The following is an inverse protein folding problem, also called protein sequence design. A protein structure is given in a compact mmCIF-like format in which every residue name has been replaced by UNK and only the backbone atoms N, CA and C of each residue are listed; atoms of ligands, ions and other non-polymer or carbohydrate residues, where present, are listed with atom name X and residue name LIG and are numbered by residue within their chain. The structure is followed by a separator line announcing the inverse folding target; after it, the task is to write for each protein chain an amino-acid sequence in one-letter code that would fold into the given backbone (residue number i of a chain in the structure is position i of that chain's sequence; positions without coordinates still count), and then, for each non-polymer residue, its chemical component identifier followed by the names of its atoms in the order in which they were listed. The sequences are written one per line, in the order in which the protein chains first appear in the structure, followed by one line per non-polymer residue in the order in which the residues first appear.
data_IF_995059454288
#
_entry.id   IF_995059454288
#
_cell.length_a   1.000
_cell.length_b   1.000
_cell.length_c   1.000
_cell.angle_alpha   90.00
_cell.angle_beta   90.00
_cell.angle_gamma   90.00
#
_symmetry.space_group_name_H-M   'P 1'
#
loop_
_entity.id
_entity.type
_entity.pdbx_description
1 polymer ?
#
# COMPACT_ATOMS: atom_id res chain seq x y z
N UNK A 1 5.07 14.78 18.26
CA UNK A 1 5.59 13.24 17.85
C UNK A 1 4.58 13.31 16.86
N UNK A 2 5.24 12.11 16.07
CA UNK A 2 3.61 11.78 15.26
C UNK A 2 2.70 10.66 15.74
N UNK A 3 1.39 10.66 15.13
CA UNK A 3 0.33 9.78 15.49
C UNK A 3 0.16 9.26 13.95
N UNK A 4 0.11 7.99 13.82
CA UNK A 4 -0.55 7.47 12.53
C UNK A 4 -1.70 6.77 12.85
N UNK A 5 -2.95 7.32 12.53
CA UNK A 5 -4.13 6.56 12.75
C UNK A 5 -4.37 5.54 11.25
N UNK A 6 -4.51 4.75 12.07
CA UNK A 6 -5.58 3.29 11.00
C UNK A 6 -5.39 2.24 11.63
N UNK A 7 -4.99 0.84 11.22
CA UNK A 7 -4.95 -0.16 11.49
C UNK A 7 -4.52 -1.31 10.61
N UNK A 8 -4.05 -2.12 10.62
CA UNK A 8 -2.92 -3.14 10.39
C UNK A 8 -3.64 -4.08 9.45
N UNK A 9 -4.75 -4.13 8.74
CA UNK A 9 -5.68 -5.10 8.06
C UNK A 9 -5.33 -3.95 6.39
N UNK A 10 -5.41 -2.37 6.90
CA UNK A 10 -5.07 -1.30 5.76
C UNK A 10 -4.15 -1.55 4.76
N UNK A 11 -3.87 -1.87 3.66
CA UNK A 11 -2.32 -1.50 3.11
C UNK A 11 -1.72 -0.46 2.93
N UNK A 12 -2.88 0.80 2.50
CA UNK A 12 -2.04 1.67 2.78
C UNK A 12 -1.98 2.14 4.23
N UNK A 13 -2.62 2.00 5.09
CA UNK A 13 -1.72 2.06 6.62
C UNK A 13 -0.25 2.05 6.82
N UNK A 14 -0.31 0.67 6.31
CA UNK A 14 1.09 -0.36 6.09
C UNK A 14 2.35 0.71 5.30
N UNK A 15 1.63 0.84 4.28
CA UNK A 15 2.65 1.80 3.53
C UNK A 15 3.47 2.67 4.17
N UNK A 16 1.95 4.08 4.97
CA UNK A 16 2.80 4.53 5.35
C UNK A 16 3.79 4.34 6.92
N UNK A 17 3.47 2.97 7.59
CA UNK A 17 3.88 2.27 8.67
C UNK A 17 5.52 1.80 8.30
N UNK A 18 5.47 1.23 7.41
CA UNK A 18 6.94 1.01 6.60
C UNK A 18 7.61 1.97 6.26
N UNK A 19 7.12 3.05 5.97
CA UNK A 19 7.88 4.02 5.39
C UNK A 19 8.65 4.79 6.82
N UNK A 20 7.70 5.18 7.63
CA UNK A 20 8.42 5.53 9.36
C UNK A 20 9.39 4.93 9.33
N UNK A 21 9.31 3.45 9.47
CA UNK A 21 9.87 2.66 9.85
C UNK A 21 11.57 2.25 9.33
N UNK A 22 11.44 2.77 7.91
CA UNK A 22 12.44 2.73 6.93
C UNK A 22 13.66 4.00 7.57
N UNK A 23 13.13 4.68 7.51
CA UNK A 23 13.14 6.27 8.30
C UNK A 23 13.74 6.42 9.19
N UNK A 24 13.63 5.71 10.38
CA UNK A 24 13.44 5.23 11.93
C UNK A 24 13.04 6.64 12.08
N UNK A 25 12.27 7.01 12.22
CA UNK A 25 11.42 7.90 12.22
C UNK A 25 10.56 7.50 13.74
N UNK A 26 10.72 8.03 14.54
CA UNK A 26 9.59 7.38 15.87
C UNK A 26 8.16 8.62 15.78
N UNK A 27 6.93 6.87 15.89
CA UNK A 27 5.80 7.46 15.60
C UNK A 27 4.74 6.44 17.04
N UNK A 28 3.29 7.44 17.34
CA UNK A 28 2.67 6.10 17.70
C UNK A 28 1.76 5.55 16.90
N UNK A 29 1.32 4.37 16.99
CA UNK A 29 0.24 3.65 16.46
C UNK A 29 -1.06 4.24 17.34
N UNK A 30 -1.98 4.81 16.49
CA UNK A 30 -3.22 4.82 16.87
C UNK A 30 -4.72 4.18 16.15
N UNK A 31 -5.13 3.26 17.10
CA UNK A 31 -5.99 2.19 16.18
C UNK A 31 -7.40 3.21 15.81
N UNK A 32 -7.56 3.00 14.63
CA UNK A 32 -8.82 4.04 14.20
C UNK A 32 -9.12 2.98 12.39
N UNK A 33 -10.31 3.29 12.64
CA UNK A 33 -11.26 1.84 11.06
C UNK A 33 -12.16 3.56 10.41
N UNK A 34 -12.35 3.38 8.91
CA UNK A 34 -12.99 3.97 8.71
C UNK A 34 -14.44 4.56 8.69
N UNK A 35 -14.50 5.54 8.78
CA UNK A 35 -15.97 6.01 9.47
C UNK A 35 -16.29 7.76 8.59
N UNK A 36 -18.02 7.91 8.65
CA UNK A 36 -18.09 8.58 8.33
C UNK A 36 -18.59 10.05 9.61
N UNK A 37 -18.59 9.60 10.74
CA UNK A 37 -18.18 10.48 11.79
C UNK A 37 -17.64 11.74 11.94
N UNK A 38 -18.12 13.02 12.08
CA UNK A 38 -17.24 13.90 12.15
C UNK A 38 -16.26 14.12 12.79
N UNK A 39 -16.01 13.27 13.93
CA UNK A 39 -14.40 13.21 14.59
C UNK A 39 -13.34 12.46 13.71
N UNK A 40 -13.78 11.63 12.44
CA UNK A 40 -12.99 11.01 11.89
C UNK A 40 -12.85 11.83 10.74
N UNK A 41 -13.85 12.71 9.96
CA UNK A 41 -13.72 13.48 9.06
C UNK A 41 -12.91 14.31 9.09
N UNK A 42 -12.84 15.13 10.49
CA UNK A 42 -11.89 16.10 10.81
C UNK A 42 -10.83 15.72 10.91
N UNK A 43 -10.43 14.52 10.79
CA UNK A 43 -8.86 13.50 10.54
C UNK A 43 -9.08 13.45 8.89
N UNK A 44 -9.60 12.96 8.45
CA UNK A 44 -9.56 12.24 7.11
C UNK A 44 -10.31 12.74 6.12
N UNK A 45 -10.95 13.50 5.60
CA UNK A 45 -12.30 13.99 4.96
C UNK A 45 -12.92 13.26 4.29
N UNK A 46 -12.28 12.05 3.14
CA UNK A 46 -13.21 10.90 3.24
C UNK A 46 -13.52 10.08 3.58
N UNK A 47 -13.40 9.94 5.08
CA UNK A 47 -13.40 8.97 6.05
C UNK A 47 -12.48 7.71 6.04
N UNK A 48 -11.70 7.96 5.34
CA UNK A 48 -10.47 6.49 4.71
C UNK A 48 -9.88 6.82 6.22
N UNK A 49 -8.56 5.68 6.13
CA UNK A 49 -7.49 5.83 6.95
C UNK A 49 -6.05 4.91 5.49
N UNK A 50 -4.93 5.47 6.02
CA UNK A 50 -4.21 6.04 7.08
C UNK A 50 -4.71 7.83 7.45
N UNK A 51 -4.68 8.27 8.34
CA UNK A 51 -4.09 9.79 8.73
C UNK A 51 -3.10 9.81 9.68
N UNK A 52 -2.24 11.17 9.53
CA UNK A 52 -1.39 11.13 9.75
C UNK A 52 -1.60 12.44 10.76
N UNK A 53 -1.28 12.30 12.03
CA UNK A 53 -1.36 13.72 13.12
C UNK A 53 -0.13 14.15 13.47
N UNK A 54 0.32 15.32 13.31
CA UNK A 54 1.00 16.02 13.20
C UNK A 54 0.69 17.00 14.55
N UNK A 55 2.57 17.78 14.87
CA UNK A 55 2.14 18.99 16.09
C UNK A 55 1.15 20.21 15.00
N UNK A 56 1.07 20.26 13.50
CA UNK A 56 0.19 21.56 13.05
C UNK A 56 -1.26 21.04 12.28
N UNK A 57 -1.94 19.75 12.90
CA UNK A 57 -2.27 18.95 12.57
C UNK A 57 -2.52 17.74 11.97
N UNK A 58 -3.71 17.46 11.22
CA UNK A 58 -3.76 15.97 10.42
C UNK A 58 -3.77 15.98 8.77
N UNK A 59 -2.97 15.15 8.25
CA UNK A 59 -2.98 14.28 6.69
C UNK A 59 -3.37 13.42 6.34
N UNK A 60 -4.19 13.58 5.36
CA UNK A 60 -5.11 12.08 4.86
C UNK A 60 -3.85 12.02 3.55
N UNK A 61 -4.39 10.99 3.06
CA UNK A 61 -4.03 10.15 1.54
C UNK A 61 -2.11 9.81 1.74
N UNK A 62 -2.17 8.59 1.68
CA UNK A 62 -0.80 7.92 1.61
C UNK A 62 0.23 8.35 0.83
N UNK A 63 -0.08 8.80 -0.35
CA UNK A 63 1.12 9.81 -1.13
C UNK A 63 1.59 11.15 -0.97
N UNK A 64 0.84 11.61 -0.33
CA UNK A 64 0.80 13.04 0.51
C UNK A 64 1.39 12.89 2.07
N UNK A 65 1.29 12.10 2.42
CA UNK A 65 1.54 11.77 4.02
C UNK A 65 3.19 11.14 3.48
N UNK A 66 3.65 10.26 2.61
CA UNK A 66 5.00 9.99 2.35
C UNK A 66 5.89 11.04 1.74
N UNK A 67 4.95 12.48 1.02
CA UNK A 67 5.82 13.41 0.52
C UNK A 67 6.14 14.10 1.68
N UNK A 68 5.12 13.94 2.99
CA UNK A 68 5.65 15.22 3.83
C UNK A 68 6.29 14.36 5.29
N UNK A 69 6.05 13.17 5.40
CA UNK A 69 7.52 12.08 5.88
C UNK A 69 9.15 12.31 4.81
N UNK A 70 9.31 12.66 3.79
CA UNK A 70 10.23 13.20 3.03
C UNK A 70 10.85 14.44 3.09
N UNK A 71 9.69 15.16 3.18
CA UNK A 71 10.08 16.59 2.94
C UNK A 71 10.18 17.23 4.25
N UNK A 72 9.74 16.61 5.44
CA UNK A 72 9.66 17.27 6.98
C UNK A 72 11.10 16.86 7.64
N UNK A 73 11.52 15.40 7.34
CA UNK A 73 12.56 15.00 8.20
C UNK A 73 13.71 14.59 7.19
N UNK A 74 14.57 15.70 6.65
CA UNK A 74 15.74 15.51 5.69
C UNK A 74 16.37 14.76 6.18
N UNK A 75 16.81 14.81 7.48
CA UNK A 75 17.59 14.21 8.26
C UNK A 75 17.84 13.02 8.18
N UNK A 76 16.49 11.92 8.16
CA UNK A 76 16.22 11.00 8.00
C UNK A 76 16.64 10.26 6.50
N UNK A 77 17.38 9.00 6.97
CA UNK A 77 17.15 7.94 5.21
C UNK A 77 16.55 8.85 4.81
N UNK A 78 16.57 8.69 3.20
CA UNK A 78 15.36 8.89 2.30
C UNK A 78 15.39 7.71 1.43
N UNK A 79 13.94 8.07 1.33
CA UNK A 79 13.04 6.95 0.71
C UNK A 79 13.02 7.19 -1.11
N UNK A 80 13.54 8.56 -1.23
CA UNK A 80 13.63 9.32 -2.68
C UNK A 80 14.83 9.52 -3.03
N UNK A 81 15.26 9.80 -4.60
CA UNK A 81 16.53 9.91 -5.03
C UNK A 81 16.58 11.77 -4.95
N UNK A 82 17.66 12.11 -4.90
CA UNK A 82 17.76 13.36 -4.84
C UNK A 82 18.13 13.98 -6.50
N UNK A 83 18.13 13.47 -7.03
CA UNK A 83 18.08 13.55 -8.59
C UNK A 83 16.45 13.80 -9.14
N UNK A 84 16.39 15.25 -9.70
CA UNK A 84 15.04 15.51 -9.89
C UNK A 84 14.39 14.77 -11.00
N UNK A 85 14.85 13.89 -11.68
CA UNK A 85 14.57 12.70 -12.73
C UNK A 85 13.95 11.89 -12.05
N UNK A 86 15.13 11.15 -11.49
CA UNK A 86 15.09 10.09 -10.78
C UNK A 86 14.05 9.86 -9.83
N UNK A 87 14.01 10.89 -8.69
CA UNK A 87 12.78 10.97 -8.42
C UNK A 87 11.61 10.90 -8.49
N UNK A 88 11.77 11.58 -9.91
CA UNK A 88 9.87 11.95 -10.92
C UNK A 88 10.00 10.31 -11.15
N UNK A 89 10.79 9.62 -11.42
CA UNK A 89 10.72 8.16 -11.81
C UNK A 89 9.93 7.95 -10.67
N UNK A 90 10.35 7.46 -9.48
CA UNK A 90 10.10 6.44 -8.34
C UNK A 90 8.71 7.04 -8.01
N UNK A 91 8.12 8.74 -8.27
CA UNK A 91 7.25 9.04 -8.25
C UNK A 91 5.67 8.34 -9.36
N UNK A 92 6.41 8.67 -10.56
CA UNK A 92 5.99 7.62 -11.78
C UNK A 92 5.20 6.07 -11.05
N UNK A 93 5.99 5.45 -10.69
CA UNK A 93 6.55 4.03 -10.13
C UNK A 93 5.34 3.94 -9.07
N UNK A 94 5.09 4.66 -8.45
CA UNK A 94 3.92 4.99 -7.02
C UNK A 94 2.35 5.41 -7.65
N UNK A 95 2.67 5.99 -8.64
CA UNK A 95 1.05 6.06 -9.65
C UNK A 95 0.69 4.66 -10.23
N UNK A 96 1.64 4.10 -10.92
CA UNK A 96 1.24 2.99 -11.77
C UNK A 96 1.04 1.68 -11.00
N UNK A 97 1.61 1.63 -9.53
CA UNK A 97 1.31 0.93 -8.51
C UNK A 97 0.00 0.94 -7.59
N UNK A 98 0.05 2.47 -7.77
CA UNK A 98 -1.99 3.08 -7.06
C UNK A 98 -3.21 2.64 -8.30
N UNK A 99 -2.89 3.59 -9.03
CA UNK A 99 -3.37 4.23 -9.51
C UNK A 99 -3.96 2.64 -10.72
N UNK A 100 -2.98 2.00 -11.48
CA UNK A 100 -3.36 0.40 -12.37
C UNK A 100 -3.12 -0.64 -11.54
N UNK A 101 -2.80 -0.71 -10.20
CA UNK A 101 -2.65 -2.23 -10.10
C UNK A 101 -3.70 -2.49 -8.78
N UNK A 102 -3.33 -1.18 -7.54
CA UNK A 102 -3.99 -1.51 -6.69
C UNK A 102 -5.51 -0.86 -6.70
N UNK A 103 -5.98 -0.06 -7.67
CA UNK A 103 -7.38 0.66 -7.70
C UNK A 103 -8.12 -0.38 -8.63
N UNK A 104 -6.91 -0.69 -9.85
CA UNK A 104 -8.22 -2.14 -10.61
C UNK A 104 -7.92 -3.47 -9.77
N UNK A 105 -7.30 -3.81 -8.91
CA UNK A 105 -7.23 -4.77 -8.16
C UNK A 105 -8.60 -4.85 -7.01
N UNK A 106 -8.84 -3.43 -6.56
CA UNK A 106 -9.95 -3.22 -5.83
C UNK A 106 -11.41 -3.49 -5.86
N UNK A 107 -11.38 -3.26 -7.11
CA UNK A 107 -12.33 -3.30 -7.97
C UNK A 107 -13.22 -4.72 -7.64
N UNK A 108 -12.03 -5.59 -7.33
CA UNK A 108 -12.82 -7.25 -7.43
C UNK A 108 -12.75 -7.58 -5.57
N UNK A 109 -12.14 -6.68 -4.55
CA UNK A 109 -11.73 -7.22 -3.40
C UNK A 109 -13.21 -7.26 -2.87
N UNK A 110 -14.61 -6.66 -2.71
CA UNK A 110 -15.95 -7.38 -2.38
C UNK A 110 -16.05 -8.44 -2.50
N UNK A 111 -15.70 -9.04 -4.11
CA UNK A 111 -15.59 -11.06 -3.71
C UNK A 111 -14.39 -11.84 -3.39
N UNK A 112 -13.25 -11.10 -3.45
CA UNK A 112 -12.11 -11.43 -3.30
C UNK A 112 -11.86 -11.82 -1.52
N UNK A 113 -12.15 -11.07 -0.95
CA UNK A 113 -12.06 -10.38 0.68
C UNK A 113 -13.34 -10.60 1.19
N UNK A 114 -14.14 -9.98 0.89
CA UNK A 114 -15.43 -9.87 1.67
C UNK A 114 -16.73 -10.21 1.44
N UNK A 115 -16.73 -11.55 1.05
CA UNK A 115 -17.58 -12.89 0.43
C UNK A 115 -18.78 -12.02 -0.15
N UNK A 116 -18.42 -10.67 -1.05
CA UNK A 116 -19.48 -10.13 -1.73
C UNK A 116 -19.76 -10.38 -3.12
N UNK A 117 -20.10 -10.36 -4.56
CA UNK A 117 -19.75 -10.76 -5.30
C UNK A 117 -19.93 -9.08 -6.44
N UNK A 118 -19.11 -9.27 -7.17
CA UNK A 118 -19.04 -8.15 -8.36
C UNK A 118 -19.38 -9.18 -9.58
N UNK A 119 -19.94 -8.09 -10.32
CA UNK A 119 -20.61 -7.89 -12.05
C UNK A 119 -19.38 -8.61 -12.78
N UNK A 120 -19.54 -9.27 -14.14
CA UNK A 120 -19.02 -9.66 -14.94
C UNK A 120 -18.02 -8.71 -15.68
N UNK A 121 -19.05 -7.52 -16.06
CA UNK A 121 -18.42 -6.68 -16.66
C UNK A 121 -16.98 -5.60 -15.17
N UNK A 122 -17.38 -5.82 -14.05
CA UNK A 122 -16.47 -5.01 -13.66
C UNK A 122 -15.01 -6.09 -13.29
N UNK A 123 -15.22 -7.17 -13.13
CA UNK A 123 -14.60 -8.10 -13.34
C UNK A 123 -13.11 -8.09 -14.82
N UNK A 124 -14.01 -7.98 -15.58
CA UNK A 124 -13.26 -7.75 -17.00
C UNK A 124 -12.73 -6.51 -17.19
N UNK A 125 -13.26 -5.21 -16.67
CA UNK A 125 -12.52 -4.43 -16.40
C UNK A 125 -11.48 -4.41 -15.54
N UNK A 126 -11.73 -4.86 -14.23
CA UNK A 126 -10.59 -5.21 -13.16
C UNK A 126 -9.18 -5.82 -13.84
N UNK A 127 -9.48 -7.01 -14.66
CA UNK A 127 -8.20 -7.56 -15.30
C UNK A 127 -7.81 -6.92 -16.35
N UNK A 128 -8.43 -6.28 -17.14
CA UNK A 128 -7.79 -4.77 -18.25
C UNK A 128 -7.24 -4.35 -17.30
N UNK A 129 -7.59 -3.59 -16.56
CA UNK A 129 -6.65 -2.51 -16.31
C UNK A 129 -5.16 -3.12 -15.34
N UNK A 130 -5.58 -3.70 -14.77
CA UNK A 130 -4.61 -4.93 -13.97
C UNK A 130 -3.08 -5.54 -14.81
N UNK A 131 -3.66 -5.89 -15.93
CA UNK A 131 -2.61 -6.42 -16.75
C UNK A 131 -2.07 -4.83 -17.65
N UNK A 132 -2.60 -4.00 -17.91
CA UNK A 132 -2.03 -3.19 -18.02
C UNK A 132 -1.22 -2.23 -17.45
N UNK A 133 -1.67 -2.05 -15.61
CA UNK A 133 -0.49 -2.09 -14.74
C UNK A 133 0.99 -2.77 -14.80
N UNK A 134 0.38 -3.73 -14.31
CA UNK A 134 1.41 -4.97 -14.33
C UNK A 134 2.57 -4.72 -15.87
N UNK A 135 2.05 -4.59 -16.76
CA UNK A 135 2.67 -4.21 -18.61
C UNK A 135 3.33 -2.97 -18.06
N UNK A 136 2.77 -1.81 -17.81
CA UNK A 136 3.39 -0.49 -17.66
C UNK A 136 4.50 -0.58 -16.57
N UNK A 137 4.35 -1.55 -15.20
CA UNK A 137 5.27 -1.01 -14.45
C UNK A 137 6.64 -2.13 -14.86
N UNK A 138 6.51 -3.62 -15.60
CA UNK A 138 7.35 -3.98 -16.01
C UNK A 138 8.14 -2.88 -17.25
N UNK A 139 7.65 -2.05 -17.87
CA UNK A 139 8.17 -1.57 -18.96
C UNK A 139 9.19 -0.54 -18.10
N UNK A 140 8.71 -0.01 -17.06
CA UNK A 140 9.11 1.01 -16.23
C UNK A 140 9.98 0.76 -14.91
N UNK A 141 10.19 -0.24 -14.57
CA UNK A 141 10.90 -0.60 -13.16
C UNK A 141 12.46 -0.72 -14.29
N UNK A 142 13.00 -0.96 -12.85
CA UNK A 142 14.88 -1.57 -13.70
C UNK A 142 14.53 -2.87 -12.72
N UNK A 143 13.87 -3.27 -11.87
CA UNK A 143 13.97 -4.56 -10.91
C UNK A 143 15.99 -4.64 -10.56
N UNK A 144 16.63 -3.83 -10.30
CA UNK A 144 17.63 -4.16 -9.72
C UNK A 144 18.09 -3.84 -8.66
N UNK A 145 17.71 -4.39 -7.41
CA UNK A 145 17.08 -5.39 -6.87
C UNK A 145 16.01 -4.47 -7.08
N UNK A 146 15.52 -3.18 -6.65
CA UNK A 146 14.69 -2.57 -6.25
C UNK A 146 13.68 -2.11 -7.75
N UNK A 147 12.68 -1.52 -7.86
CA UNK A 147 11.74 -1.14 -9.07
C UNK A 147 12.66 0.23 -9.59
N UNK A 148 13.05 0.31 -8.84
CA UNK A 148 13.93 2.02 -9.31
C UNK A 148 15.42 2.10 -9.58
N UNK A 149 16.08 0.99 -8.97
CA UNK A 149 17.10 1.14 -8.93
C UNK A 149 17.74 -0.25 -8.04
N UNK A 150 18.77 0.29 -7.41
CA UNK A 150 19.77 -0.27 -6.11
C UNK A 150 19.50 0.08 -4.79
N UNK A 151 18.52 0.79 -4.50
CA UNK A 151 18.14 1.22 -3.00
C UNK A 151 16.88 1.35 -3.40
N UNK A 152 15.99 0.57 -2.10
CA UNK A 152 14.36 0.44 -1.87
C UNK A 152 14.22 1.88 -1.86
N UNK A 153 13.31 2.50 -2.48
CA UNK A 153 12.28 3.62 -2.75
C UNK A 153 11.15 3.56 -1.98
N UNK A 154 10.32 4.80 -2.14
CA UNK A 154 8.71 4.97 -1.80
C UNK A 154 8.17 3.99 -3.13
N UNK A 155 8.20 3.48 -4.28
CA UNK A 155 7.76 2.88 -5.25
C UNK A 155 7.58 1.73 -4.68
N UNK A 156 8.59 1.11 -4.06
CA UNK A 156 8.40 -0.33 -3.52
C UNK A 156 8.12 -0.34 -1.87
N UNK A 157 7.91 0.71 -1.38
CA UNK A 157 6.84 0.46 -0.44
C UNK A 157 5.48 0.43 -0.54
N UNK A 158 5.17 0.82 -1.38
CA UNK A 158 3.83 0.76 -2.21
C UNK A 158 3.51 -0.32 -3.24
N UNK A 159 4.63 -1.01 -3.40
CA UNK A 159 4.40 -2.00 -4.42
C UNK A 159 4.00 -3.29 -3.51
N UNK A 160 4.69 -3.69 -2.35
CA UNK A 160 4.83 -4.92 -1.57
C UNK A 160 3.45 -5.22 -1.03
N UNK A 161 2.62 -3.90 -0.41
CA UNK A 161 1.25 -3.81 0.18
C UNK A 161 0.01 -3.78 -1.28
N UNK A 162 0.48 -3.51 -2.38
CA UNK A 162 -0.36 -3.22 -3.47
C UNK A 162 -0.65 -4.76 -4.03
N UNK A 163 0.67 -5.46 -4.34
CA UNK A 163 0.77 -6.32 -5.13
C UNK A 163 0.28 -8.02 -4.27
N UNK A 164 0.34 -8.07 -3.62
CA UNK A 164 -0.07 -9.14 -2.45
C UNK A 164 -1.22 -9.04 -2.41
N UNK A 165 -1.97 -8.23 -2.94
CA UNK A 165 -3.76 -7.83 -2.59
C UNK A 165 -3.94 -8.28 -3.85
N UNK A 166 -3.42 -7.84 -5.19
CA UNK A 166 -3.55 -8.00 -6.41
C UNK A 166 -3.23 -9.30 -6.84
N UNK A 167 -2.31 -10.01 -6.15
CA UNK A 167 -2.07 -11.20 -6.79
C UNK A 167 -2.96 -12.47 -6.15
N UNK A 168 -3.78 -11.67 -4.85
CA UNK A 168 -4.87 -12.13 -4.56
C UNK A 168 -6.18 -12.93 -5.38
N UNK A 169 -6.21 -11.43 -5.80
CA UNK A 169 -7.49 -10.61 -6.71
C UNK A 169 -7.12 -12.11 -7.67
N UNK A 170 -5.67 -12.00 -8.41
CA UNK A 170 -5.79 -12.50 -9.75
C UNK A 170 -6.02 -14.14 -9.85
N UNK A 171 -5.46 -14.38 -8.21
CA UNK A 171 -5.64 -16.30 -8.17
C UNK A 171 -6.91 -16.68 -7.43
N UNK A 172 -8.11 -15.61 -7.11
CA UNK A 172 -9.07 -16.13 -6.39
C UNK A 172 -10.22 -15.63 -7.38
N UNK A 173 -9.89 -14.52 -8.40
CA UNK A 173 -11.17 -14.31 -9.30
C UNK A 173 -10.60 -14.98 -10.89
N UNK A 174 -9.76 -14.91 -11.15
CA UNK A 174 -9.07 -14.72 -12.32
C UNK A 174 -8.78 -16.35 -12.28
N UNK A 175 -7.92 -17.18 -11.54
CA UNK A 175 -7.24 -18.23 -11.21
C UNK A 175 -6.21 -18.29 -12.14
N UNK A 176 -5.87 -16.83 -12.48
CA UNK A 176 -4.39 -16.41 -12.89
C UNK A 176 -3.03 -15.74 -12.29
N UNK A 177 -1.85 -16.24 -12.37
CA UNK A 177 -0.64 -15.71 -11.85
C UNK A 177 -0.31 -14.34 -12.83
N UNK A 178 -0.93 -13.10 -12.23
CA UNK A 178 -0.72 -11.86 -12.10
C UNK A 178 0.86 -11.39 -12.98
N UNK A 179 1.66 -12.19 -12.20
CA UNK A 179 3.12 -12.02 -12.26
C UNK A 179 4.21 -13.33 -13.13
N UNK A 180 2.84 -13.84 -13.80
CA UNK A 180 3.65 -14.99 -14.75
C UNK A 180 4.89 -14.07 -16.03
N UNK A 181 4.33 -13.23 -16.01
CA UNK A 181 5.33 -12.45 -17.20
C UNK A 181 6.67 -11.50 -17.13
N UNK A 182 6.40 -11.62 -15.61
CA UNK A 182 7.39 -10.76 -14.77
C UNK A 182 8.10 -11.22 -13.68
N UNK A 183 8.89 -12.11 -14.23
CA UNK A 183 10.10 -13.00 -13.20
C UNK A 183 11.09 -12.53 -11.71
N UNK A 184 10.87 -10.81 -12.64
CA UNK A 184 11.81 -10.00 -11.89
C UNK A 184 11.04 -9.49 -10.53
N UNK A 185 9.81 -9.57 -10.89
CA UNK A 185 9.06 -8.90 -9.38
C UNK A 185 8.62 -9.89 -8.51
N UNK A 186 8.89 -11.33 -9.07
CA UNK A 186 8.97 -12.12 -8.05
C UNK A 186 10.05 -12.24 -7.48
N UNK A 187 11.00 -12.06 -7.95
CA UNK A 187 12.78 -11.78 -7.44
C UNK A 187 12.21 -10.40 -6.24
N UNK A 188 11.95 -9.47 -6.40
CA UNK A 188 11.47 -8.29 -5.59
C UNK A 188 10.76 -8.35 -4.66
N UNK A 189 9.72 -9.63 -4.66
CA UNK A 189 8.93 -9.59 -3.76
C UNK A 189 10.08 -10.66 -2.65
N UNK A 190 10.61 -11.71 -2.76
CA UNK A 190 11.55 -12.33 -2.03
C UNK A 190 12.27 -11.57 -1.39
N UNK A 191 12.90 -10.11 -1.82
CA UNK A 191 13.95 -9.60 -1.54
C UNK A 191 12.91 -8.54 -0.19
N UNK A 192 12.23 -8.16 -0.68
CA UNK A 192 11.34 -6.98 0.28
C UNK A 192 11.21 -7.94 1.53
N UNK A 193 10.66 -9.16 1.48
CA UNK A 193 10.05 -10.06 2.44
C UNK A 193 11.48 -10.48 3.27
N UNK A 194 12.84 -10.26 3.02
CA UNK A 194 13.61 -10.46 4.14
C UNK A 194 13.87 -9.08 4.46
N UNK A 195 13.15 -8.07 4.35
CA UNK A 195 13.72 -6.96 5.24
C UNK A 195 13.00 -6.82 6.47
N UNK A 196 13.61 -6.70 7.37
CA UNK A 196 13.34 -7.09 8.76
C UNK A 196 11.92 -5.82 9.05
N UNK A 197 11.66 -4.22 8.62
CA UNK A 197 10.58 -3.69 8.12
C UNK A 197 9.30 -4.70 7.99
N UNK A 198 9.57 -4.75 6.52
CA UNK A 198 8.32 -5.18 6.09
C UNK A 198 7.98 -6.90 7.02
N UNK A 199 8.61 -7.49 7.19
CA UNK A 199 8.15 -8.86 8.06
C UNK A 199 7.62 -8.16 9.39
N UNK A 200 8.02 -6.86 9.88
CA UNK A 200 7.45 -6.83 11.40
C UNK A 200 6.14 -6.32 10.87
N UNK A 201 5.73 -5.13 10.05
CA UNK A 201 4.10 -4.88 9.38
C UNK A 201 3.42 -6.19 9.22
N UNK A 202 3.99 -7.30 8.01
CA UNK A 202 3.12 -8.58 7.83
C UNK A 202 2.40 -9.54 9.37
N UNK A 203 3.81 -9.01 9.81
CA UNK A 203 3.32 -10.17 10.97
C UNK A 203 1.95 -9.28 11.88
N UNK A 204 2.20 -7.62 12.39
CA UNK A 204 1.02 -6.81 12.45
C UNK A 204 0.20 -7.03 11.86
N UNK A 205 -0.04 -7.01 10.41
CA UNK A 205 -1.04 -7.00 9.38
C UNK A 205 -1.79 -8.95 9.82
N UNK A 206 -1.13 -9.73 9.74
CA UNK A 206 -1.35 -11.27 10.47
C UNK A 206 -2.52 -11.02 11.55
N UNK A 207 -1.89 -10.38 12.71
CA UNK A 207 -2.79 -10.23 13.83
C UNK A 207 -3.85 -9.44 13.56
N UNK A 208 -3.71 -8.54 13.03
CA UNK A 208 -4.77 -7.42 12.84
C UNK A 208 -5.93 -7.91 11.77
N UNK A 209 -5.51 -9.03 10.87
CA UNK A 209 -6.77 -9.48 10.18
C UNK A 209 -6.85 -10.48 11.10
N UNK A 210 -7.31 -11.04 12.05
CA UNK A 210 -7.64 -12.01 12.87
C UNK A 210 -8.02 -11.63 13.71
N UNK A 211 -7.87 -10.45 14.39
CA UNK A 211 -9.01 -9.23 15.48
C UNK A 211 -9.97 -9.19 14.65
N UNK A 212 -9.79 -8.35 13.53
CA UNK A 212 -10.73 -7.76 12.23
C UNK A 212 -12.07 -8.75 12.27
N UNK A 213 -11.38 -9.90 11.80
CA UNK A 213 -12.23 -11.35 11.39
C UNK A 213 -13.58 -11.77 12.71
N UNK A 214 -12.46 -11.49 14.05
CA UNK A 214 -13.16 -12.14 15.07
C UNK A 214 -13.74 -10.87 15.75
N UNK A 215 -13.95 -9.69 15.25
CA UNK A 215 -14.88 -8.51 15.35
C UNK A 215 -16.09 -8.49 14.63
N UNK A 216 -16.01 -8.70 13.41
CA UNK A 216 -16.79 -8.91 12.53
C UNK A 216 -17.49 -10.45 12.71
N UNK A 217 -17.09 -11.24 13.32
CA UNK A 217 -18.40 -12.51 13.57
C UNK A 217 -18.80 -12.32 14.82
N UNK A 218 -18.13 -11.76 15.85
CA UNK A 218 -19.07 -10.86 17.05
C UNK A 218 -20.44 -9.75 16.41
N UNK A 219 -20.05 -9.01 15.25
CA UNK A 219 -20.96 -8.21 14.78
C UNK A 219 -22.52 -8.52 14.18
N UNK A 220 -22.13 -9.87 14.07
CA UNK A 220 -23.17 -10.68 13.22
C UNK A 220 -24.60 -11.54 14.15
N UNK A 221 -23.88 -11.63 15.28
CA UNK A 221 -24.90 -12.45 16.24
C UNK A 221 -25.97 -11.51 17.07
#
# INVERSE_FOLDING_TARGET
MLKLHGFAVSNYYNMVKLALMEKGIDFEEVKAYPSQQDDHLNKHPTGKVPALETDQGFIGETSVILDYIELGYPQAKSLIPSDPYQNARVKELMQIVSLYIEMSARLCYPEAYFGGKVSDETKEKCLTELEKGIKALKIRSNCSPYLAGDTLTLADVMFIFSIDLAMGVGKIIFQKDILADFPEAKELIQILNENPNVQKVLADKKEGVAEFMAMKKAAKK
#
